data_IF_805727647534
#
_entry.id   IF_805727647534
#
_cell.length_a   1.000
_cell.length_b   1.000
_cell.length_c   1.000
_cell.angle_alpha   90.00
_cell.angle_beta   90.00
_cell.angle_gamma   90.00
#
_symmetry.space_group_name_H-M   'P 1'
#
loop_
_entity.id
_entity.type
_entity.pdbx_description
1 polymer ?
#
# COMPACT_ATOMS: atom_id res chain seq x y z
N UNK A 1 6.87 -19.90 4.28
CA UNK A 1 6.86 -18.71 3.83
C UNK A 1 8.80 -19.04 4.17
N UNK A 2 9.78 -20.04 3.08
CA UNK A 2 10.72 -20.25 3.15
C UNK A 2 11.79 -19.46 2.11
N UNK A 3 11.19 -19.12 0.78
CA UNK A 3 11.99 -18.47 -0.50
C UNK A 3 11.94 -16.69 -0.02
N UNK A 4 11.86 -16.16 0.54
CA UNK A 4 12.01 -14.88 1.20
C UNK A 4 11.78 -14.02 -0.09
N UNK A 5 11.04 -14.01 -0.60
CA UNK A 5 10.22 -13.87 -2.17
C UNK A 5 10.78 -12.36 -2.19
N UNK A 6 10.82 -11.17 -1.12
CA UNK A 6 11.06 -9.79 -1.00
C UNK A 6 12.40 -9.00 -1.63
N UNK A 7 13.09 -9.57 -0.91
CA UNK A 7 14.70 -9.08 -1.28
C UNK A 7 14.76 -9.39 -2.90
N UNK A 8 14.27 -10.56 -3.80
CA UNK A 8 14.44 -10.51 -4.91
C UNK A 8 13.63 -9.36 -5.80
N UNK A 9 12.41 -9.25 -5.20
CA UNK A 9 11.57 -8.43 -6.06
C UNK A 9 11.58 -6.77 -5.69
N UNK A 10 12.10 -6.53 -4.19
CA UNK A 10 12.47 -5.13 -4.20
C UNK A 10 13.77 -4.36 -4.63
N UNK A 11 14.42 -5.66 -6.04
CA UNK A 11 15.32 -5.05 -6.69
C UNK A 11 15.36 -4.44 -8.02
N UNK A 12 14.10 -5.44 -8.55
CA UNK A 12 13.35 -4.92 -9.66
C UNK A 12 12.74 -4.04 -10.08
N UNK A 13 12.46 -3.34 -9.00
CA UNK A 13 11.66 -1.80 -8.85
C UNK A 13 12.59 -0.83 -9.48
N UNK A 14 13.68 -1.27 -9.68
CA UNK A 14 14.96 -0.44 -10.20
C UNK A 14 15.43 -0.27 -11.97
N UNK A 15 14.84 -1.55 -12.21
CA UNK A 15 14.75 -1.68 -13.33
C UNK A 15 14.42 -0.87 -14.57
N UNK A 16 15.25 -0.80 -15.70
CA UNK A 16 14.68 0.56 -16.89
C UNK A 16 13.46 0.05 -17.54
N UNK A 17 13.44 -1.49 -17.26
CA UNK A 17 12.11 -2.09 -18.39
C UNK A 17 11.09 -1.70 -17.36
N UNK A 18 10.07 -0.76 -17.69
CA UNK A 18 8.63 -0.98 -17.01
C UNK A 18 7.87 -2.49 -16.77
N UNK A 19 7.88 -3.21 -18.03
CA UNK A 19 6.78 -4.23 -17.73
C UNK A 19 7.54 -5.33 -16.52
N UNK A 20 8.67 -5.19 -16.36
CA UNK A 20 9.88 -6.06 -15.19
C UNK A 20 9.21 -5.48 -13.85
N UNK A 21 9.58 -3.73 -13.68
CA UNK A 21 8.81 -2.77 -12.18
C UNK A 21 7.01 -3.45 -12.25
N UNK A 22 6.36 -3.61 -13.14
CA UNK A 22 4.87 -4.11 -12.89
C UNK A 22 5.09 -4.95 -12.58
N UNK A 23 5.31 -6.30 -13.54
CA UNK A 23 5.59 -7.41 -12.36
C UNK A 23 5.77 -7.48 -11.38
N UNK A 24 7.23 -7.23 -10.99
CA UNK A 24 7.70 -7.02 -10.01
C UNK A 24 6.79 -6.57 -8.76
N UNK A 25 6.02 -5.45 -8.69
CA UNK A 25 4.95 -4.69 -7.80
C UNK A 25 3.78 -5.18 -7.72
N UNK A 26 3.30 -6.06 -8.76
CA UNK A 26 1.90 -7.13 -9.01
C UNK A 26 2.38 -8.17 -8.39
N UNK A 27 3.36 -8.53 -8.47
CA UNK A 27 3.90 -10.23 -7.50
C UNK A 27 3.82 -9.61 -6.07
N UNK A 28 4.25 -8.33 -5.63
CA UNK A 28 4.55 -7.67 -3.84
C UNK A 28 3.36 -8.03 -3.76
N UNK A 29 1.78 -7.23 -4.70
CA UNK A 29 0.57 -6.95 -4.17
C UNK A 29 0.03 -8.09 -3.87
N UNK A 30 -0.05 -8.87 -5.07
CA UNK A 30 -0.84 -10.58 -4.70
C UNK A 30 0.02 -11.26 -3.23
N UNK A 31 1.16 -10.92 -3.61
CA UNK A 31 1.61 -12.04 -2.09
C UNK A 31 0.99 -11.20 -0.77
N UNK A 32 0.94 -9.65 -0.75
CA UNK A 32 0.36 -9.04 0.55
C UNK A 32 -1.30 -9.69 0.34
N UNK A 33 -1.86 -9.59 -0.54
CA UNK A 33 -3.25 -9.81 -0.80
C UNK A 33 -3.60 -11.24 -0.46
N UNK A 34 -2.49 -12.36 -0.57
CA UNK A 34 -3.23 -13.25 -0.15
C UNK A 34 -2.37 -13.71 1.89
N UNK A 35 -1.57 -12.92 2.22
CA UNK A 35 -0.97 -12.55 3.80
C UNK A 35 -2.81 -11.81 4.30
N UNK A 36 -3.48 -10.97 3.71
CA UNK A 36 -4.07 -10.37 4.67
C UNK A 36 -5.58 -11.09 4.65
N UNK A 37 -5.80 -11.93 4.04
CA UNK A 37 -6.08 -13.62 4.33
C UNK A 37 -6.07 -14.10 5.17
N UNK A 38 -5.08 -14.54 4.91
CA UNK A 38 -4.17 -15.98 6.35
C UNK A 38 -4.11 -15.43 7.52
N UNK A 39 -4.66 -14.42 7.91
CA UNK A 39 -5.17 -13.62 9.71
C UNK A 39 -6.28 -13.26 9.92
N UNK A 40 -6.92 -13.19 10.99
CA UNK A 40 -7.74 -11.88 11.07
C UNK A 40 -7.72 -10.63 11.06
N UNK A 41 -8.70 -10.05 10.97
CA UNK A 41 -9.28 -8.97 10.19
C UNK A 41 -8.27 -7.72 11.17
N UNK A 42 -8.54 -8.16 12.71
CA UNK A 42 -7.96 -7.69 13.63
C UNK A 42 -6.39 -7.75 14.08
N UNK A 43 -5.70 -8.48 13.19
CA UNK A 43 -4.33 -8.69 13.66
C UNK A 43 -3.25 -8.09 12.50
N UNK A 44 -2.59 -7.39 13.27
CA UNK A 44 -1.44 -6.99 12.25
C UNK A 44 -1.14 -7.79 10.69
N UNK A 45 -0.63 -7.41 9.78
CA UNK A 45 -0.47 -7.62 8.95
C UNK A 45 0.59 -8.79 8.59
N UNK A 46 0.50 -9.94 8.12
CA UNK A 46 1.73 -11.03 8.57
C UNK A 46 2.93 -10.75 7.42
N UNK A 47 3.07 -10.05 6.45
CA UNK A 47 3.86 -9.45 6.40
C UNK A 47 5.17 -8.26 6.35
N UNK A 48 4.20 -7.56 7.24
CA UNK A 48 4.91 -6.58 7.75
C UNK A 48 6.20 -6.31 8.12
N UNK A 49 6.41 -7.30 9.18
CA UNK A 49 7.72 -7.31 9.82
C UNK A 49 8.96 -7.88 8.76
N UNK A 50 8.82 -8.82 7.85
CA UNK A 50 9.39 -9.22 6.06
C UNK A 50 9.65 -8.03 5.64
N UNK A 51 8.73 -7.09 5.30
CA UNK A 51 8.79 -6.02 4.55
C UNK A 51 9.98 -4.91 5.25
N UNK A 52 9.73 -4.47 6.49
CA UNK A 52 10.93 -3.72 7.69
C UNK A 52 11.49 -4.33 7.38
N UNK A 53 12.56 -5.65 7.52
CA UNK A 53 13.46 -6.68 7.66
C UNK A 53 14.21 -6.01 5.97
N UNK A 54 13.71 -6.16 5.03
CA UNK A 54 14.40 -5.79 3.86
C UNK A 54 14.12 -4.42 3.20
N UNK A 55 14.09 -3.62 4.07
CA UNK A 55 13.84 -2.16 3.27
C UNK A 55 12.60 -1.93 2.49
N UNK A 56 11.08 -3.57 2.30
CA UNK A 56 10.48 -3.68 1.01
C UNK A 56 9.57 -2.39 1.36
N UNK A 57 9.24 -1.91 2.65
CA UNK A 57 8.38 -0.52 2.77
C UNK A 57 8.88 1.03 1.87
N UNK A 58 10.05 1.42 2.50
CA UNK A 58 10.56 2.48 1.85
C UNK A 58 11.02 2.30 0.26
N UNK A 59 11.19 0.96 0.16
CA UNK A 59 11.42 0.94 -1.43
C UNK A 59 9.85 0.91 -2.55
N UNK A 60 8.86 -0.07 -2.06
CA UNK A 60 7.49 0.62 -2.25
C UNK A 60 6.88 2.03 -2.52
N UNK A 61 7.41 2.65 -0.94
CA UNK A 61 7.14 3.82 -0.94
C UNK A 61 7.91 4.94 -2.46
N UNK A 62 9.05 4.68 -2.49
CA UNK A 62 10.04 5.37 -3.31
C UNK A 62 9.38 5.13 -4.54
N UNK A 63 9.34 3.46 -5.10
CA UNK A 63 8.38 3.28 -6.22
C UNK A 63 7.57 4.33 -6.60
N UNK A 64 6.32 4.03 -5.34
CA UNK A 64 4.96 4.94 -5.59
C UNK A 64 5.09 6.40 -6.06
N UNK A 65 6.12 7.02 -5.18
CA UNK A 65 7.02 8.44 -5.16
C UNK A 65 6.85 8.95 -7.28
N UNK A 66 7.64 8.13 -7.61
CA UNK A 66 8.50 7.97 -8.85
C UNK A 66 7.73 7.69 -9.80
N UNK A 67 6.68 6.89 -9.57
CA UNK A 67 6.23 6.19 -11.09
C UNK A 67 5.33 7.26 -11.60
N UNK A 68 5.75 7.60 -12.57
CA UNK A 68 4.62 7.66 -13.83
C UNK A 68 3.54 7.01 -14.29
N UNK A 69 3.64 5.61 -14.26
CA UNK A 69 2.57 4.28 -14.62
C UNK A 69 1.59 4.38 -13.39
N UNK A 70 0.39 4.35 -13.82
CA UNK A 70 -0.53 4.24 -13.42
C UNK A 70 -0.48 2.94 -12.46
N UNK A 71 -0.33 1.93 -12.94
CA UNK A 71 -0.50 0.73 -12.60
C UNK A 71 0.41 0.35 -11.68
N UNK A 72 1.98 0.47 -11.75
CA UNK A 72 2.86 0.62 -10.66
C UNK A 72 2.76 1.26 -9.31
N UNK A 73 2.31 2.76 -9.85
CA UNK A 73 1.38 3.59 -9.02
C UNK A 73 0.85 2.97 -8.03
N UNK A 74 -0.90 2.76 -8.17
CA UNK A 74 -1.75 2.14 -7.55
C UNK A 74 -1.26 0.75 -7.34
N UNK A 75 -0.60 0.30 -7.45
CA UNK A 75 -0.09 -1.17 -7.43
C UNK A 75 0.44 -1.11 -5.90
N UNK A 76 1.47 0.16 -5.55
CA UNK A 76 2.02 0.45 -4.79
C UNK A 76 1.47 0.58 -3.51
N UNK A 77 0.88 1.98 -3.72
CA UNK A 77 -0.10 2.44 -2.67
C UNK A 77 -1.24 1.51 -1.96
N UNK A 78 -1.82 0.46 -3.00
CA UNK A 78 -2.43 -0.86 -2.37
C UNK A 78 -1.90 -1.72 -1.41
N UNK A 79 -0.77 -1.92 -2.11
CA UNK A 79 0.22 -2.85 -0.79
C UNK A 79 0.60 -2.46 0.33
N UNK A 80 1.09 -0.79 -0.13
CA UNK A 80 0.98 -0.40 1.73
C UNK A 80 0.24 -0.34 1.99
N UNK A 81 -0.83 0.52 1.66
CA UNK A 81 -1.66 0.30 3.16
C UNK A 81 -2.66 -0.84 3.21
N UNK A 82 -2.31 -1.66 2.78
CA UNK A 82 -2.39 -3.44 3.24
C UNK A 82 -1.82 -3.27 4.23
N UNK A 83 -0.53 -3.55 4.29
CA UNK A 83 0.77 -3.85 4.86
C UNK A 83 0.45 -3.05 6.27
N UNK A 84 0.21 -1.85 6.36
CA UNK A 84 -0.39 -0.78 7.39
C UNK A 84 -1.34 -1.02 8.54
N UNK A 85 -1.63 -2.44 8.03
CA UNK A 85 -3.27 -3.17 8.99
C UNK A 85 -2.44 -2.72 10.34
N UNK A 86 -3.20 -2.54 11.33
CA UNK A 86 -2.99 -2.40 12.55
C UNK A 86 -1.39 -1.34 13.05
N UNK A 87 -0.96 -1.09 12.03
CA UNK A 87 0.19 -0.13 12.26
C UNK A 87 0.37 1.14 11.85
N UNK A 88 1.06 1.74 12.84
CA UNK A 88 1.01 3.61 12.49
C UNK A 88 1.45 3.61 11.52
N UNK A 89 1.46 4.57 10.50
CA UNK A 89 2.29 5.58 9.62
C UNK A 89 2.74 6.78 10.35
N UNK A 90 3.73 6.45 10.97
CA UNK A 90 4.87 7.63 11.70
C UNK A 90 4.87 8.83 10.91
N UNK A 91 5.36 8.57 9.62
CA UNK A 91 6.01 9.49 8.49
C UNK A 91 4.57 10.38 7.48
N UNK A 92 4.37 11.85 8.60
CA UNK A 92 3.12 12.24 7.67
C UNK A 92 2.73 12.58 6.58
N UNK A 93 4.11 12.40 5.94
CA UNK A 93 4.02 12.87 4.46
C UNK A 93 3.81 11.74 4.00
N UNK A 94 4.38 10.43 3.99
CA UNK A 94 3.71 9.28 3.48
C UNK A 94 2.75 8.57 3.89
N UNK A 95 1.85 8.84 4.93
CA UNK A 95 0.89 8.91 5.58
C UNK A 95 0.06 9.53 4.52
N UNK A 96 0.06 11.07 4.51
CA UNK A 96 -0.77 12.12 3.69
C UNK A 96 -0.73 11.86 2.05
N UNK A 97 0.22 11.03 1.39
CA UNK A 97 0.37 10.46 0.28
C UNK A 97 -0.31 9.63 -0.38
N UNK A 98 -0.13 8.16 0.83
CA UNK A 98 -0.85 7.05 0.72
C UNK A 98 -2.42 7.22 0.56
N UNK A 99 -3.08 8.04 1.75
CA UNK A 99 -4.06 7.70 1.83
C UNK A 99 -5.04 8.97 1.06
N UNK A 100 -4.55 10.29 0.26
CA UNK A 100 -4.75 10.99 -0.41
C UNK A 100 -4.56 10.15 -2.17
N UNK A 101 -3.91 8.83 -2.45
CA UNK A 101 -3.64 8.21 -3.72
C UNK A 101 -5.01 7.31 -3.45
N UNK A 102 -4.66 6.83 -2.60
CA UNK A 102 -6.38 5.55 -2.14
C UNK A 102 -7.64 6.65 -2.69
N UNK A 103 -7.69 7.93 -1.96
CA UNK A 103 -8.99 8.33 -1.90
C UNK A 103 -9.14 8.84 -3.55
N UNK A 104 -8.03 9.24 -4.73
CA UNK A 104 -8.29 9.39 -5.79
C UNK A 104 -8.76 8.52 -6.25
N UNK A 105 -8.30 7.14 -6.14
CA UNK A 105 -8.93 5.93 -7.20
C UNK A 105 -10.20 5.55 -7.18
N UNK A 106 -10.98 6.43 -6.17
CA UNK A 106 -12.38 5.86 -5.93
C UNK A 106 -13.26 6.92 -7.33
N UNK A 107 -12.70 7.42 -8.01
CA UNK A 107 -13.14 8.00 -9.41
C UNK A 107 -12.58 7.13 -10.85
N UNK A 108 -11.70 5.94 -10.07
CA UNK A 108 -11.23 5.03 -11.16
C UNK A 108 -12.31 4.34 -11.56
N UNK A 109 -12.07 3.61 -13.17
CA UNK A 109 -13.23 3.28 -14.15
C UNK A 109 -12.77 1.65 -13.73
N UNK A 110 -11.49 1.15 -13.16
CA UNK A 110 -11.91 0.10 -12.88
C UNK A 110 -12.19 -0.55 -11.62
N UNK A 111 -13.63 -1.40 -11.46
CA UNK A 111 -13.79 -2.01 -10.68
C UNK A 111 -12.99 -2.46 -9.07
N UNK A 112 -12.03 -3.52 -9.53
CA UNK A 112 -10.65 -3.95 -9.14
C UNK A 112 -10.32 -3.12 -8.11
N UNK A 113 -9.55 -2.21 -8.90
CA UNK A 113 -8.64 -1.22 -7.70
C UNK A 113 -9.80 -0.20 -7.15
N UNK A 114 -10.92 0.25 -7.50
CA UNK A 114 -11.32 1.04 -6.52
C UNK A 114 -11.69 -0.18 -4.94
N UNK A 115 -12.53 -1.10 -5.20
CA UNK A 115 -12.61 -2.01 -4.28
C UNK A 115 -11.16 -2.17 -3.30
N UNK A 116 -9.86 -2.46 -4.06
CA UNK A 116 -9.02 -2.65 -3.35
C UNK A 116 -8.43 -1.58 -2.92
N UNK A 117 -8.87 -0.40 -3.00
CA UNK A 117 -8.68 1.31 -2.68
C UNK A 117 -9.34 1.37 -1.32
N UNK A 118 -10.47 1.02 -0.99
CA UNK A 118 -11.88 0.93 -0.18
C UNK A 118 -11.07 0.01 0.99
N UNK A 119 -10.84 -0.82 0.35
CA UNK A 119 -10.34 -1.91 1.60
C UNK A 119 -8.66 -1.30 2.29
N UNK A 120 -7.95 -0.84 1.19
CA UNK A 120 -6.95 -0.61 2.14
C UNK A 120 -6.85 0.75 2.77
N UNK A 121 -7.53 1.37 2.61
CA UNK A 121 -8.03 2.46 3.38
C UNK A 121 -8.85 2.10 4.90
N UNK A 122 -9.54 0.96 4.40
CA UNK A 122 -10.40 -0.12 6.23
C UNK A 122 -9.11 -0.28 7.00
N UNK A 123 -8.15 -0.90 6.28
CA UNK A 123 -7.37 -1.50 6.82
C UNK A 123 -5.91 -0.55 7.47
N UNK A 124 -5.81 0.59 6.32
CA UNK A 124 -4.86 2.03 7.12
C UNK A 124 -6.18 1.98 8.78
N UNK A 125 -7.46 2.49 8.37
CA UNK A 125 -7.92 3.08 9.46
C UNK A 125 -7.72 2.20 10.80
N UNK A 126 -7.72 1.24 10.83
CA UNK A 126 -7.40 0.27 11.92
C UNK A 126 -6.54 0.17 13.35
N UNK A 127 -5.56 1.31 12.70
CA UNK A 127 -5.20 1.94 13.66
C UNK A 127 -5.14 3.29 13.88
N UNK A 128 -5.61 3.96 15.35
CA UNK A 128 -6.26 4.92 16.04
C UNK A 128 -5.55 6.32 15.12
N UNK A 129 -4.31 6.16 15.84
CA UNK A 129 -3.18 6.99 15.20
C UNK A 129 -3.02 7.49 13.60
N UNK A 130 -3.79 6.47 12.73
CA UNK A 130 -3.70 7.19 11.63
C UNK A 130 -5.09 7.92 10.97
N UNK A 131 -6.13 8.09 11.60
CA UNK A 131 -7.16 9.44 11.81
C UNK A 131 -6.63 10.51 11.52
N UNK A 132 -5.38 10.83 12.15
CA UNK A 132 -5.13 12.20 12.37
C UNK A 132 -4.25 12.42 10.64
N UNK A 133 -4.94 12.84 9.47
CA UNK A 133 -4.44 13.52 8.80
C UNK A 133 -4.89 14.82 8.87
N UNK A 134 -3.66 15.77 9.42
CA UNK A 134 -3.69 17.01 9.46
C UNK A 134 -4.39 17.80 8.34
N UNK A 135 -5.71 18.15 8.08
CA UNK A 135 -6.13 18.23 6.71
C UNK A 135 -5.61 20.06 7.29
N UNK A 136 -5.20 20.65 6.81
CA UNK A 136 -5.46 22.44 7.02
C UNK A 136 -6.00 22.50 5.72
N UNK A 137 -7.23 23.00 5.23
CA UNK A 137 -8.45 23.25 4.75
C UNK A 137 -9.29 22.04 4.81
N UNK A 138 -10.16 22.04 5.50
CA UNK A 138 -11.39 21.65 6.23
C UNK A 138 -12.36 21.07 4.46
N UNK A 139 -12.44 20.16 4.57
CA UNK A 139 -14.23 19.13 3.79
C UNK A 139 -13.85 17.91 4.03
N UNK A 140 -14.89 16.96 4.43
CA UNK A 140 -14.44 15.89 4.61
C UNK A 140 -14.71 14.64 5.27
N UNK A 141 -15.20 14.67 6.89
CA UNK A 141 -15.59 13.40 7.22
C UNK A 141 -15.92 12.04 6.64
N UNK A 142 -14.71 11.10 6.63
CA UNK A 142 -14.45 9.73 6.10
C UNK A 142 -16.73 8.92 6.82
N UNK A 143 -17.19 8.99 5.93
CA UNK A 143 -18.17 8.05 6.14
C UNK A 143 -17.63 6.82 5.10
N UNK A 144 -17.54 5.71 5.70
CA UNK A 144 -17.05 4.56 5.33
C UNK A 144 -18.26 3.95 5.28
N UNK A 145 -19.40 4.02 4.07
CA UNK A 145 -20.20 2.84 3.76
C UNK A 145 -19.99 1.98 3.11
#
# INVERSE_FOLDING_TARGET
YEKQPYPGLMRLFDHQNQLIVDDAVASVFNIVCGGSSSVPETAAHPHYQSMVECEGIKKLYNLFQRSADKYSKDRSALALGKLYRMKEIEDAEMKADIIGHLKSINNDDDAFTKREARAALKEIMQNPENYIVKEDDGEDCIVIE
#
